data_IF_851172507042
#
_entry.id   IF_851172507042
#
_cell.length_a   1.000
_cell.length_b   1.000
_cell.length_c   1.000
_cell.angle_alpha   90.00
_cell.angle_beta   90.00
_cell.angle_gamma   90.00
#
_symmetry.space_group_name_H-M   'P 1'
#
loop_
_entity.id
_entity.type
_entity.pdbx_description
1 polymer ?
#
# COMPACT_ATOMS: atom_id res chain seq x y z
N UNK A 1 -19.48 58.43 33.82
CA UNK A 1 -18.71 57.60 34.20
C UNK A 1 -18.79 56.33 33.29
N UNK A 2 -17.81 56.16 32.60
CA UNK A 2 -18.04 55.28 31.39
C UNK A 2 -17.37 53.74 31.51
N UNK A 3 -18.21 52.85 31.90
CA UNK A 3 -17.93 51.58 32.05
C UNK A 3 -17.57 51.44 30.24
N UNK A 4 -16.14 50.86 30.44
CA UNK A 4 -15.90 49.95 29.28
C UNK A 4 -15.85 48.60 29.55
N UNK A 5 -17.03 48.43 28.54
CA UNK A 5 -17.27 46.44 28.46
C UNK A 5 -16.17 45.73 28.18
N UNK A 6 -14.79 44.79 28.79
CA UNK A 6 -14.05 44.46 27.89
C UNK A 6 -14.63 42.99 27.84
N UNK A 7 -15.21 42.67 26.22
CA UNK A 7 -15.09 41.70 25.80
C UNK A 7 -14.18 40.41 25.66
N UNK A 8 -14.23 39.84 26.30
CA UNK A 8 -12.89 38.50 26.44
C UNK A 8 -13.52 37.96 25.48
N UNK A 9 -12.91 37.83 23.98
CA UNK A 9 -13.36 36.62 23.67
C UNK A 9 -12.13 35.70 23.43
N UNK A 10 -12.81 34.27 24.06
CA UNK A 10 -12.42 33.01 24.27
C UNK A 10 -12.21 32.18 22.92
N UNK A 11 -10.89 33.02 21.92
CA UNK A 11 -11.28 31.83 20.92
C UNK A 11 -10.30 30.02 21.61
N UNK A 12 -11.31 29.27 21.54
CA UNK A 12 -11.18 27.64 21.86
C UNK A 12 -10.39 27.47 20.34
N UNK A 13 -9.12 27.03 20.66
CA UNK A 13 -8.56 26.10 19.18
C UNK A 13 -8.84 24.82 19.21
N UNK A 14 -9.95 23.97 19.09
CA UNK A 14 -9.90 22.68 18.92
C UNK A 14 -8.66 21.71 17.77
N UNK A 15 -7.80 22.02 18.74
CA UNK A 15 -6.61 21.51 17.84
C UNK A 15 -6.86 19.76 17.38
N UNK A 16 -7.31 19.55 16.04
CA UNK A 16 -8.48 18.66 15.97
C UNK A 16 -6.52 17.72 15.58
N UNK A 17 -6.28 16.65 16.83
CA UNK A 17 -4.89 15.77 16.66
C UNK A 17 -5.74 14.76 15.78
N UNK A 18 -5.34 15.13 14.38
CA UNK A 18 -4.76 14.25 13.30
C UNK A 18 -3.91 12.71 13.43
N UNK A 19 -4.72 11.83 14.17
CA UNK A 19 -3.92 10.58 14.14
C UNK A 19 -3.63 9.72 13.07
N UNK A 20 -2.51 10.58 12.64
CA UNK A 20 -1.97 9.49 11.26
C UNK A 20 -1.78 8.18 12.14
N UNK A 21 -2.35 7.42 11.21
CA UNK A 21 -1.72 5.94 11.94
C UNK A 21 -0.40 6.18 11.01
N UNK A 22 1.02 6.07 11.41
CA UNK A 22 2.20 5.79 11.04
C UNK A 22 1.98 4.44 10.33
N UNK A 23 2.88 4.78 9.27
CA UNK A 23 2.98 3.31 8.53
C UNK A 23 4.19 2.86 8.87
N UNK A 24 4.45 1.21 9.70
CA UNK A 24 5.22 0.69 10.04
C UNK A 24 6.24 -0.53 9.22
N UNK A 25 7.49 0.01 9.05
CA UNK A 25 8.37 -0.94 8.29
C UNK A 25 9.27 -1.43 8.82
N UNK A 26 9.37 -3.01 9.06
CA UNK A 26 10.42 -3.59 9.33
C UNK A 26 11.38 -3.94 8.49
N UNK A 27 12.09 -3.64 8.82
CA UNK A 27 13.61 -3.80 7.55
C UNK A 27 14.00 -5.75 7.62
N UNK A 28 14.79 -5.81 7.12
CA UNK A 28 15.70 -7.14 6.98
C UNK A 28 16.35 -7.66 7.65
N UNK A 29 15.78 -8.68 8.56
CA UNK A 29 17.04 -9.00 9.32
C UNK A 29 18.13 -9.46 8.98
N UNK A 30 18.22 -10.14 7.81
CA UNK A 30 19.29 -10.86 7.25
C UNK A 30 19.90 -9.44 6.06
N UNK A 31 21.21 -9.92 5.55
CA UNK A 31 21.76 -9.10 4.65
C UNK A 31 21.80 -9.94 3.25
N UNK A 32 20.96 -10.02 2.30
CA UNK A 32 21.17 -10.08 0.97
C UNK A 32 21.23 -9.41 -0.39
N UNK A 33 21.46 -9.82 -1.19
CA UNK A 33 21.85 -9.44 -2.57
C UNK A 33 20.19 -8.92 -3.50
N UNK A 34 19.33 -9.68 -2.78
CA UNK A 34 18.13 -8.67 -3.59
C UNK A 34 17.18 -9.39 -1.88
N UNK A 35 15.58 -8.42 -2.04
CA UNK A 35 14.65 -8.31 -0.80
C UNK A 35 13.54 -9.09 -1.66
N UNK A 36 13.04 -8.99 -0.67
CA UNK A 36 11.31 -9.54 -0.76
C UNK A 36 10.58 -8.26 0.17
N UNK A 37 9.03 -8.19 0.14
CA UNK A 37 8.37 -7.64 0.80
C UNK A 37 7.28 -8.60 0.94
N UNK A 38 6.88 -8.68 2.57
CA UNK A 38 5.15 -8.68 3.12
C UNK A 38 4.49 -7.60 3.00
N UNK A 39 3.67 -7.15 2.45
CA UNK A 39 2.82 -5.89 2.51
C UNK A 39 1.33 -6.38 3.27
N UNK A 40 1.51 -6.00 4.70
CA UNK A 40 -0.04 -6.62 5.42
C UNK A 40 -0.62 -5.18 5.69
N UNK A 41 -1.92 -5.18 5.90
CA UNK A 41 -2.57 -4.55 6.83
C UNK A 41 -2.89 -4.63 8.27
N UNK A 42 -2.89 -3.55 8.71
CA UNK A 42 -2.59 -3.09 10.21
C UNK A 42 -3.44 -4.71 11.04
N UNK A 43 -4.75 -4.69 10.55
CA UNK A 43 -5.65 -5.60 11.39
C UNK A 43 -5.45 -6.56 10.51
N UNK A 44 -5.42 -7.32 9.86
CA UNK A 44 -4.80 -8.69 9.78
C UNK A 44 -2.99 -9.31 10.16
N UNK A 45 -2.24 -7.97 10.59
CA UNK A 45 -1.43 -8.69 10.96
C UNK A 45 -1.41 -8.58 12.45
N UNK A 46 -2.36 -7.67 13.12
CA UNK A 46 -2.95 -7.75 14.25
C UNK A 46 -3.17 -8.95 15.06
N UNK A 47 -3.93 -9.54 14.31
CA UNK A 47 -4.35 -10.88 14.23
C UNK A 47 -3.81 -11.96 14.11
N UNK A 48 -2.94 -11.93 12.73
CA UNK A 48 -2.45 -13.15 12.63
C UNK A 48 -0.90 -13.06 12.73
N UNK A 49 -0.51 -12.05 14.22
CA UNK A 49 1.08 -11.62 14.19
C UNK A 49 2.28 -12.81 14.37
N UNK A 50 2.23 -13.57 14.99
CA UNK A 50 2.96 -14.72 15.04
C UNK A 50 3.25 -15.30 13.81
N UNK A 51 1.95 -15.72 13.11
CA UNK A 51 2.10 -16.85 11.71
C UNK A 51 2.81 -15.09 10.78
N UNK A 52 2.56 -14.47 10.60
CA UNK A 52 3.12 -13.41 9.66
C UNK A 52 4.86 -13.22 10.05
N UNK A 53 4.66 -12.85 11.25
CA UNK A 53 6.61 -12.85 11.73
C UNK A 53 7.61 -14.06 11.30
N UNK A 54 6.96 -15.41 12.00
CA UNK A 54 7.41 -16.82 11.30
C UNK A 54 7.17 -16.72 9.79
N UNK A 55 6.30 -16.47 9.02
CA UNK A 55 6.78 -16.35 7.57
C UNK A 55 7.96 -16.11 6.86
N UNK A 56 7.76 -14.27 7.43
CA UNK A 56 9.16 -13.23 7.15
C UNK A 56 10.40 -14.01 7.58
N UNK A 57 10.63 -15.05 9.02
CA UNK A 57 11.51 -15.65 9.86
C UNK A 57 12.10 -16.89 8.41
N UNK A 58 10.78 -17.45 7.88
CA UNK A 58 11.26 -18.94 7.23
C UNK A 58 11.77 -18.11 6.00
N UNK A 59 11.73 -17.08 5.17
CA UNK A 59 12.43 -16.43 3.72
C UNK A 59 13.50 -15.99 4.26
N UNK A 60 13.72 -15.31 5.02
CA UNK A 60 14.96 -15.04 5.80
C UNK A 60 15.84 -16.27 6.16
N UNK A 61 15.18 -17.39 6.40
CA UNK A 61 15.92 -18.75 6.73
C UNK A 61 16.41 -19.23 5.38
N UNK A 62 15.94 -18.57 4.01
CA UNK A 62 16.46 -19.31 3.16
C UNK A 62 17.43 -18.48 2.62
N UNK A 63 17.86 -17.26 2.99
CA UNK A 63 18.62 -16.47 2.63
C UNK A 63 17.94 -15.13 1.72
N UNK A 64 16.79 -14.85 1.78
CA UNK A 64 16.48 -13.57 1.08
C UNK A 64 15.84 -12.23 1.76
N UNK A 65 16.47 -11.22 2.32
CA UNK A 65 16.64 -9.90 3.11
C UNK A 65 14.74 -9.97 2.82
N UNK A 66 13.83 -9.38 3.77
CA UNK A 66 12.81 -9.68 3.78
C UNK A 66 11.86 -7.95 4.45
N UNK A 67 11.35 -7.26 3.92
CA UNK A 67 10.52 -6.29 4.90
C UNK A 67 9.27 -6.58 5.13
N UNK A 68 8.63 -5.91 6.35
CA UNK A 68 7.72 -6.34 6.49
C UNK A 68 7.10 -4.92 6.48
N UNK A 69 6.00 -4.58 5.61
CA UNK A 69 5.25 -3.02 5.42
C UNK A 69 3.91 -3.40 6.11
N UNK A 70 3.52 -2.57 7.05
CA UNK A 70 2.22 -2.67 7.97
C UNK A 70 1.74 -1.31 7.97
N UNK A 71 0.03 -1.33 7.32
CA UNK A 71 0.00 -0.10 7.74
C UNK A 71 -1.85 -0.40 7.18
N UNK A 72 -2.55 0.46 7.58
CA UNK A 72 -3.99 0.71 7.06
C UNK A 72 -3.99 1.16 5.89
N UNK A 73 -3.86 1.18 4.66
CA UNK A 73 -3.80 1.01 3.26
C UNK A 73 -4.94 1.83 2.88
N UNK A 74 -4.79 2.93 2.21
CA UNK A 74 -6.36 3.21 1.83
C UNK A 74 -6.43 3.76 0.17
N UNK A 75 -5.31 3.62 -0.62
CA UNK A 75 -5.04 3.27 -2.00
C UNK A 75 -3.80 2.18 -2.62
N UNK A 76 -4.25 1.85 -3.73
CA UNK A 76 -2.98 1.36 -4.43
C UNK A 76 -1.53 1.54 -4.61
N UNK A 77 -2.11 2.90 -4.93
CA UNK A 77 -0.81 3.76 -5.10
C UNK A 77 0.34 4.15 -3.69
N UNK A 78 -0.03 4.20 -2.26
CA UNK A 78 0.40 4.45 -1.27
C UNK A 78 1.29 2.95 -1.35
N UNK A 79 0.70 1.52 -2.04
CA UNK A 79 2.01 0.43 -1.58
C UNK A 79 2.83 0.41 -3.15
N UNK A 80 2.08 0.80 -3.89
CA UNK A 80 3.50 1.13 -5.27
C UNK A 80 4.27 1.87 -5.25
N UNK A 81 3.82 2.86 -4.38
CA UNK A 81 5.13 3.86 -4.41
C UNK A 81 6.40 3.46 -3.48
N UNK A 82 5.70 2.80 -2.54
CA UNK A 82 6.89 2.10 -1.38
C UNK A 82 7.39 0.88 -2.59
N UNK A 83 6.67 0.08 -3.14
CA UNK A 83 7.45 -0.88 -3.75
C UNK A 83 8.40 -0.69 -4.65
N UNK A 84 7.71 0.24 -6.09
CA UNK A 84 8.86 1.04 -6.45
C UNK A 84 10.40 1.90 -5.99
N UNK A 85 10.07 2.15 -4.36
CA UNK A 85 11.02 2.68 -4.16
C UNK A 85 12.33 1.64 -3.45
N UNK A 86 11.76 0.49 -2.90
CA UNK A 86 12.26 -0.75 -2.66
C UNK A 86 13.11 -1.42 -3.80
N UNK A 87 12.54 -1.60 -4.91
CA UNK A 87 13.17 -2.63 -6.15
C UNK A 87 14.07 -1.51 -6.53
N UNK A 88 13.67 -0.33 -6.67
CA UNK A 88 15.10 0.84 -6.99
C UNK A 88 16.51 1.06 -5.93
N UNK A 89 16.82 0.15 -4.85
CA UNK A 89 17.62 0.24 -4.14
C UNK A 89 18.57 -0.85 -5.18
N UNK A 90 19.65 0.02 -5.47
CA UNK A 90 21.06 -0.49 -5.88
C UNK A 90 21.80 -1.63 -5.79
N UNK A 91 22.04 -1.89 -4.16
CA UNK A 91 22.49 -2.31 -3.08
C UNK A 91 21.68 -3.91 -2.70
N UNK A 92 19.65 -3.93 -3.17
CA UNK A 92 19.81 -4.50 -2.71
C UNK A 92 18.48 -4.73 -2.84
N UNK A 93 18.08 -4.69 -4.49
CA UNK A 93 16.65 -4.53 -5.36
C UNK A 93 15.30 -5.16 -4.84
N UNK A 94 14.34 -5.01 -4.60
CA UNK A 94 12.62 -5.73 -4.43
C UNK A 94 12.74 -6.84 -5.78
N UNK A 95 12.70 -8.02 -5.54
CA UNK A 95 12.45 -8.98 -6.11
C UNK A 95 11.35 -8.92 -6.60
N UNK A 96 10.16 -8.98 -5.61
CA UNK A 96 8.98 -9.67 -4.78
C UNK A 96 8.03 -9.04 -3.70
N UNK A 97 6.81 -9.04 -3.67
CA UNK A 97 6.21 -9.23 -2.90
C UNK A 97 4.65 -10.37 -2.57
N UNK A 98 4.42 -10.45 -1.30
CA UNK A 98 2.85 -11.23 -0.93
C UNK A 98 2.39 -9.80 -0.31
N UNK A 99 0.90 -9.95 -0.82
CA UNK A 99 0.12 -8.63 -0.13
C UNK A 99 -1.10 -9.80 0.87
N UNK A 100 -0.97 -9.46 1.84
CA UNK A 100 -2.03 -10.25 3.27
C UNK A 100 -2.69 -9.27 4.14
N UNK A 101 -4.29 -10.10 3.84
CA UNK A 101 -5.26 -9.20 4.25
C UNK A 101 -5.56 -8.14 3.12
N UNK A 102 -6.44 -7.04 3.99
CA UNK A 102 -7.31 -5.84 3.18
C UNK A 102 -6.46 -5.10 2.51
N UNK A 103 -6.00 -5.52 1.15
CA UNK A 103 -5.09 -4.71 0.49
C UNK A 103 -6.19 -4.28 -0.51
N UNK A 104 -5.69 -3.13 -0.93
CA UNK A 104 -6.83 -2.01 -2.01
C UNK A 104 -6.33 -2.98 -3.04
N UNK A 105 -7.67 -3.21 -4.17
CA UNK A 105 -7.42 -4.00 -5.33
C UNK A 105 -7.47 -2.68 -6.71
N UNK A 106 -6.55 -2.47 -7.19
CA UNK A 106 -6.25 -2.12 -8.06
C UNK A 106 -7.53 -3.17 -9.08
N UNK A 107 -8.10 -1.99 -10.37
CA UNK A 107 -9.25 -2.28 -11.12
C UNK A 107 -8.66 -1.87 -12.54
N UNK A 108 -7.46 -3.03 -13.21
CA UNK A 108 -7.58 -1.75 -14.71
C UNK A 108 -8.47 -2.48 -15.64
N UNK A 109 -8.74 -1.56 -16.44
CA UNK A 109 -9.27 -1.05 -17.90
C UNK A 109 -8.13 -1.06 -19.34
N UNK A 110 -8.71 -1.52 -20.23
CA UNK A 110 -7.95 -1.23 -21.15
C UNK A 110 -6.36 -1.88 -20.95
N UNK A 111 -6.68 -3.70 -20.24
CA UNK A 111 -5.63 -4.47 -19.94
C UNK A 111 -5.58 -5.24 -20.65
N UNK A 112 -6.38 -5.79 -21.78
CA UNK A 112 -6.31 -7.06 -22.70
C UNK A 112 -5.09 -7.72 -23.14
N UNK A 113 -4.10 -6.71 -23.01
CA UNK A 113 -2.81 -7.62 -22.95
C UNK A 113 -1.72 -7.93 -22.03
N UNK A 114 -2.71 -7.61 -20.57
CA UNK A 114 -2.05 -7.98 -19.67
C UNK A 114 -3.18 -9.41 -18.98
N UNK A 115 -3.67 -9.71 -19.80
CA UNK A 115 -4.88 -10.83 -19.48
C UNK A 115 -5.06 -11.49 -20.68
N UNK A 116 -4.73 -12.95 -20.92
CA UNK A 116 -4.81 -13.79 -21.93
C UNK A 116 -6.26 -14.11 -22.11
N UNK A 117 -6.97 -13.95 -21.19
CA UNK A 117 -8.03 -14.63 -21.14
C UNK A 117 -9.52 -13.75 -21.19
N UNK A 118 -9.21 -12.44 -21.39
CA UNK A 118 -10.78 -11.99 -21.29
C UNK A 118 -10.58 -10.20 -22.39
N UNK A 119 -11.05 -10.80 -23.31
CA UNK A 119 -11.58 -9.53 -24.14
C UNK A 119 -12.64 -8.61 -23.66
N UNK A 120 -12.65 -7.86 -22.89
CA UNK A 120 -13.60 -7.01 -22.46
C UNK A 120 -14.32 -6.01 -23.12
N UNK A 121 -15.55 -5.37 -23.39
CA UNK A 121 -16.25 -4.56 -23.92
C UNK A 121 -15.59 -3.08 -23.28
N UNK A 122 -14.67 -2.83 -23.85
CA UNK A 122 -14.63 -1.39 -23.78
C UNK A 122 -15.41 -0.16 -23.39
N UNK A 123 -16.71 -0.24 -24.34
CA UNK A 123 -17.31 0.80 -24.17
C UNK A 123 -18.75 0.05 -23.52
N UNK A 124 -18.51 -0.63 -22.75
CA UNK A 124 -19.18 -0.73 -21.34
C UNK A 124 -18.94 0.13 -20.36
N UNK A 125 -19.71 0.41 -19.08
CA UNK A 125 -19.75 1.00 -18.48
C UNK A 125 -18.13 0.61 -17.46
N UNK A 126 -17.40 1.25 -16.72
CA UNK A 126 -15.98 0.83 -16.45
C UNK A 126 -15.93 -0.42 -15.47
N UNK A 127 -17.06 -0.45 -14.62
CA UNK A 127 -17.23 -1.23 -13.52
C UNK A 127 -17.22 -3.06 -14.52
N UNK A 128 -17.59 -2.99 -15.69
CA UNK A 128 -17.88 -3.90 -16.05
C UNK A 128 -16.59 -4.15 -17.64
N UNK A 129 -16.09 -2.75 -17.20
CA UNK A 129 -14.83 -3.34 -18.46
C UNK A 129 -13.55 -3.27 -17.79
N UNK A 130 -13.17 -3.49 -16.73
CA UNK A 130 -12.22 -3.12 -15.91
C UNK A 130 -11.37 -4.67 -15.33
N UNK A 131 -10.84 -5.43 -14.99
CA UNK A 131 -10.21 -6.35 -13.74
C UNK A 131 -9.57 -6.18 -12.93
N UNK A 132 -9.50 -6.33 -11.94
CA UNK A 132 -8.82 -6.85 -10.65
C UNK A 132 -7.17 -7.61 -11.35
N UNK A 133 -6.90 -7.13 -10.73
CA UNK A 133 -4.94 -7.57 -10.79
C UNK A 133 -4.06 -6.23 -10.02
N UNK A 134 -3.32 -7.82 -9.65
CA UNK A 134 -2.15 -7.25 -8.89
C UNK A 134 -0.78 -7.06 -9.94
N UNK A 135 -1.06 -7.11 -11.39
CA UNK A 135 0.29 -6.17 -12.12
C UNK A 135 0.12 -5.02 -12.16
N UNK A 136 -0.69 -3.98 -11.34
CA UNK A 136 -0.27 -2.47 -10.61
C UNK A 136 1.02 -2.27 -9.98
N UNK A 137 1.32 -3.76 -8.71
CA UNK A 137 2.38 -3.76 -7.98
C UNK A 137 3.49 -4.58 -8.10
N UNK A 138 3.51 -5.15 -9.25
CA UNK A 138 4.85 -6.13 -10.24
C UNK A 138 5.37 -4.93 -11.52
N UNK A 139 4.39 -4.43 -12.40
CA UNK A 139 4.85 -4.26 -13.43
C UNK A 139 5.13 -2.48 -13.08
N UNK A 140 6.62 -2.29 -12.63
CA UNK A 140 7.00 -0.75 -12.68
C UNK A 140 7.35 0.07 -14.04
N UNK A 141 7.46 -1.09 -15.33
CA UNK A 141 7.64 -0.33 -16.54
C UNK A 141 6.28 0.22 -16.88
N UNK A 142 5.46 -0.06 -16.59
CA UNK A 142 3.69 0.17 -16.91
C UNK A 142 3.31 1.35 -16.37
N UNK A 143 2.63 2.38 -17.18
CA UNK A 143 2.47 3.94 -16.56
C UNK A 143 1.14 3.58 -16.87
N UNK A 144 0.12 3.91 -15.48
CA UNK A 144 -1.09 3.59 -14.98
C UNK A 144 -1.60 4.60 -15.33
N UNK A 145 -2.87 5.38 -15.89
CA UNK A 145 -3.36 6.56 -15.36
C UNK A 145 -4.49 6.47 -14.67
N UNK A 146 -4.72 7.03 -13.53
CA UNK A 146 -5.91 6.98 -12.27
C UNK A 146 -7.15 7.78 -13.41
N UNK A 147 -8.23 7.00 -13.27
CA UNK A 147 -9.44 7.35 -13.90
C UNK A 147 -10.61 7.38 -12.99
N UNK A 148 -10.56 6.82 -12.01
CA UNK A 148 -11.72 7.06 -11.09
C UNK A 148 -11.78 5.83 -9.86
N UNK A 149 -11.99 6.81 -8.35
CA UNK A 149 -12.06 5.37 -7.08
C UNK A 149 -13.57 4.98 -6.99
N UNK A 150 -13.49 3.89 -6.80
CA UNK A 150 -14.72 3.61 -6.39
C UNK A 150 -15.53 4.11 -5.34
N UNK A 151 -16.92 4.41 -4.77
CA UNK A 151 -16.95 4.96 -3.69
C UNK A 151 -18.15 3.54 -2.77
#
# INVERSE_FOLDING_TARGET
>A
MNIKSIFLSTLFLISGILCTVAQTVINPGIKSKTTFAIVVDSESYAQAKNAVDAYKKSIEADGLGTYMLIHTWKSPEEIRELLIKLHADPKAPLEGCVLVGDIPIPMLRDAQHLSSAFKMDQRRDWKRSSIPSDRYYDDFGLEFKFLKQDS
#
